data_IF_330985027266
#
_entry.id   IF_330985027266
#
_cell.length_a   1.000
_cell.length_b   1.000
_cell.length_c   1.000
_cell.angle_alpha   90.00
_cell.angle_beta   90.00
_cell.angle_gamma   90.00
#
_symmetry.space_group_name_H-M   'P 1'
#
loop_
_entity.id
_entity.type
_entity.pdbx_description
1 polymer ?
#
# COMPACT_ATOMS: atom_id res chain seq x y z
N UNK A 1 -27.41 -6.55 -8.24
CA UNK A 1 -26.85 -7.11 -9.23
C UNK A 1 -25.51 -6.19 -9.04
N UNK A 2 -25.54 -4.69 -9.18
CA UNK A 2 -24.21 -4.15 -9.41
C UNK A 2 -23.41 -4.00 -7.90
N UNK A 3 -23.93 -4.64 -7.16
CA UNK A 3 -22.65 -3.96 -6.01
C UNK A 3 -22.15 -6.14 -5.75
N UNK A 4 -22.40 -7.03 -6.42
CA UNK A 4 -21.83 -8.38 -6.89
C UNK A 4 -20.85 -8.16 -7.47
N UNK A 5 -21.36 -7.45 -8.76
CA UNK A 5 -20.06 -7.64 -9.84
C UNK A 5 -18.95 -6.50 -9.30
N UNK A 6 -19.17 -5.44 -8.90
CA UNK A 6 -18.13 -4.17 -8.05
C UNK A 6 -17.21 -5.34 -7.32
N UNK A 7 -17.86 -6.27 -6.09
CA UNK A 7 -16.97 -6.92 -5.27
C UNK A 7 -16.38 -7.97 -6.30
N UNK A 8 -16.79 -8.70 -6.91
CA UNK A 8 -15.96 -9.37 -8.53
C UNK A 8 -14.76 -8.95 -9.28
N UNK A 9 -14.87 -7.37 -9.52
CA UNK A 9 -13.61 -6.68 -10.01
C UNK A 9 -12.42 -6.25 -8.77
N UNK A 10 -13.33 -5.86 -7.76
CA UNK A 10 -12.23 -6.00 -6.69
C UNK A 10 -11.09 -7.27 -6.26
N UNK A 11 -12.30 -7.68 -5.92
CA UNK A 11 -11.47 -9.40 -6.12
C UNK A 11 -10.45 -9.81 -6.99
N UNK A 12 -10.86 -9.59 -7.85
CA UNK A 12 -9.96 -9.87 -9.44
C UNK A 12 -8.51 -8.68 -9.28
N UNK A 13 -8.77 -7.33 -8.71
CA UNK A 13 -7.67 -6.81 -8.92
C UNK A 13 -6.95 -6.94 -7.57
N UNK A 14 -7.45 -7.73 -6.59
CA UNK A 14 -6.46 -8.01 -4.94
C UNK A 14 -5.73 -9.04 -5.52
N UNK A 15 -5.98 -10.10 -6.14
CA UNK A 15 -5.80 -11.45 -6.89
C UNK A 15 -4.77 -10.79 -7.83
N UNK A 16 -4.52 -10.12 -8.68
CA UNK A 16 -3.83 -9.34 -9.68
C UNK A 16 -2.61 -8.80 -8.66
N UNK A 17 -2.77 -7.52 -7.83
CA UNK A 17 -1.91 -6.85 -6.97
C UNK A 17 -1.19 -7.52 -6.39
N UNK A 18 -1.39 -8.88 -5.85
CA UNK A 18 -0.92 -10.03 -4.50
C UNK A 18 -0.41 -10.74 -5.64
N UNK A 19 -0.07 -11.09 -7.31
CA UNK A 19 0.46 -11.84 -7.56
C UNK A 19 1.63 -11.15 -8.37
N UNK A 20 1.47 -9.63 -9.23
CA UNK A 20 2.31 -8.86 -9.17
C UNK A 20 3.38 -8.32 -8.13
N UNK A 21 2.65 -8.43 -6.87
CA UNK A 21 4.11 -8.46 -5.77
C UNK A 21 4.96 -9.44 -5.58
N UNK A 22 4.28 -10.88 -5.40
CA UNK A 22 5.23 -11.82 -6.00
C UNK A 22 6.29 -11.98 -6.62
N UNK A 23 6.01 -11.60 -8.05
CA UNK A 23 6.43 -11.55 -9.05
C UNK A 23 7.44 -10.48 -8.89
N UNK A 24 7.27 -9.55 -8.20
CA UNK A 24 8.39 -8.45 -8.25
C UNK A 24 9.01 -9.15 -7.16
N UNK A 25 8.84 -9.59 -6.26
CA UNK A 25 9.73 -9.97 -5.23
C UNK A 25 10.65 -11.02 -5.60
N UNK A 26 10.15 -12.25 -6.41
CA UNK A 26 10.81 -13.19 -7.15
C UNK A 26 11.81 -12.79 -8.33
N UNK A 27 11.45 -11.88 -8.33
CA UNK A 27 12.53 -11.04 -10.07
C UNK A 27 13.49 -10.85 -9.05
N UNK A 28 13.31 -9.61 -8.12
CA UNK A 28 14.26 -8.78 -7.51
C UNK A 28 15.01 -9.87 -6.50
N UNK A 29 14.84 -11.06 -6.04
CA UNK A 29 15.30 -12.00 -5.30
C UNK A 29 16.57 -12.91 -5.91
N UNK A 30 15.83 -13.29 -7.67
CA UNK A 30 16.56 -14.43 -8.73
C UNK A 30 17.17 -13.58 -9.44
N UNK A 31 16.81 -12.47 -10.00
CA UNK A 31 18.03 -11.96 -11.11
C UNK A 31 18.55 -10.76 -10.71
N UNK A 32 18.28 -10.40 -9.52
CA UNK A 32 19.17 -9.77 -9.15
C UNK A 32 19.77 -8.54 -9.95
N UNK A 33 18.87 -7.45 -11.05
CA UNK A 33 19.96 -7.29 -11.81
C UNK A 33 20.59 -5.55 -11.20
N UNK A 34 21.89 -5.62 -11.60
CA UNK A 34 22.73 -4.25 -11.13
C UNK A 34 22.15 -3.20 -11.94
N UNK A 35 21.52 -2.74 -10.86
CA UNK A 35 21.28 -1.02 -11.01
C UNK A 35 19.80 -0.95 -10.77
N UNK A 36 18.73 -2.35 -10.96
CA UNK A 36 17.25 -2.29 -10.96
C UNK A 36 16.69 -2.46 -9.26
N UNK A 37 17.91 -2.91 -8.52
CA UNK A 37 17.40 -3.54 -6.80
C UNK A 37 16.83 -2.70 -6.58
N UNK A 38 16.94 -1.22 -6.20
CA UNK A 38 16.03 -0.30 -5.46
C UNK A 38 15.03 -0.11 -6.10
N UNK A 39 14.61 0.10 -7.62
CA UNK A 39 13.34 -0.15 -8.22
C UNK A 39 12.56 -0.97 -7.51
N UNK A 40 13.03 -2.37 -7.89
CA UNK A 40 12.43 -3.41 -8.06
C UNK A 40 12.32 -3.60 -6.63
N UNK A 41 12.64 -3.32 -5.22
CA UNK A 41 12.32 -3.14 -3.96
C UNK A 41 11.29 -2.47 -3.96
N UNK A 42 11.30 -0.98 -4.20
CA UNK A 42 10.35 0.12 -4.28
C UNK A 42 8.95 -0.54 -4.56
N UNK A 43 9.11 -0.55 -6.18
CA UNK A 43 8.07 -1.52 -6.75
C UNK A 43 7.06 -2.98 -5.70
N UNK A 44 7.94 -3.53 -4.97
CA UNK A 44 7.24 -4.52 -4.31
C UNK A 44 6.72 -3.97 -2.79
N UNK A 45 7.30 -3.09 -2.34
CA UNK A 45 6.28 -2.64 -1.62
C UNK A 45 5.45 -1.85 -1.10
N UNK A 46 5.69 -1.33 -2.92
CA UNK A 46 3.68 0.06 -3.10
C UNK A 46 3.13 -1.22 -3.78
N UNK A 47 3.43 -2.66 -4.32
CA UNK A 47 2.09 -3.62 -4.52
C UNK A 47 2.10 -4.23 -3.35
N UNK A 48 2.66 -4.22 -2.24
CA UNK A 48 2.58 -4.70 -0.98
C UNK A 48 1.53 -4.04 -0.42
N UNK A 49 1.83 -3.17 0.20
CA UNK A 49 0.61 -1.91 0.47
C UNK A 49 -0.63 -1.86 -0.19
N UNK A 50 -0.62 -1.73 -1.44
CA UNK A 50 -1.71 -1.78 -2.30
C UNK A 50 -2.39 -2.87 -1.90
N UNK A 51 -2.02 -4.15 -1.96
CA UNK A 51 -2.84 -5.31 -1.72
C UNK A 51 -2.91 -5.31 -0.40
N UNK A 52 -2.78 -4.73 0.56
CA UNK A 52 -2.76 -4.72 1.76
C UNK A 52 -4.12 -4.00 2.43
N UNK A 53 -4.26 -2.43 1.41
CA UNK A 53 -5.62 -1.58 1.14
C UNK A 53 -6.58 -1.86 0.80
N UNK A 54 -6.21 -2.75 -0.52
CA UNK A 54 -7.15 -3.56 -1.10
C UNK A 54 -8.03 -4.45 -0.80
N UNK A 55 -7.19 -5.44 0.46
CA UNK A 55 -7.78 -6.62 1.13
C UNK A 55 -8.96 -5.92 2.14
N UNK A 56 -8.05 -4.72 2.89
CA UNK A 56 -9.28 -4.16 3.97
C UNK A 56 -10.15 -3.80 3.00
N UNK A 57 -10.54 -2.63 2.20
CA UNK A 57 -11.61 -2.51 1.23
C UNK A 57 -12.48 -3.42 0.94
N UNK A 58 -11.88 -4.89 0.64
CA UNK A 58 -12.71 -6.21 0.07
C UNK A 58 -13.30 -6.61 1.51
N UNK A 59 -12.79 -6.36 2.64
CA UNK A 59 -13.61 -7.03 4.03
C UNK A 59 -14.14 -5.52 4.25
N UNK A 60 -14.32 -4.54 4.59
CA UNK A 60 -15.05 -3.31 4.63
C UNK A 60 -16.55 -3.08 3.95
N UNK A 61 -16.24 -3.91 2.72
CA UNK A 61 -17.72 -3.87 1.55
C UNK A 61 -18.05 -5.42 1.71
N UNK A 62 -17.47 -6.20 2.27
CA UNK A 62 -18.03 -7.43 2.63
C UNK A 62 -18.89 -7.27 3.95
N UNK A 63 -18.72 -6.47 5.16
CA UNK A 63 -19.81 -5.84 6.36
C UNK A 63 -20.44 -5.23 5.56
N UNK A 64 -19.89 -4.15 4.81
CA UNK A 64 -21.31 -2.72 4.89
C UNK A 64 -21.05 -2.51 2.93
N UNK A 65 -22.24 -2.94 2.49
CA UNK A 65 -22.03 -3.02 1.12
C UNK A 65 -21.58 -1.27 0.25
N UNK A 66 -22.78 -0.76 1.49
CA UNK A 66 -23.01 0.79 1.07
C UNK A 66 -21.88 1.98 1.14
N UNK A 67 -20.21 1.21 2.03
CA UNK A 67 -19.79 1.85 2.24
C UNK A 67 -18.68 2.25 1.13
N UNK A 68 -18.45 3.83 1.02
CA UNK A 68 -17.29 4.28 -0.03
C UNK A 68 -16.05 3.50 -0.01
N UNK A 69 -15.68 2.92 -0.91
CA UNK A 69 -14.27 2.27 -1.12
C UNK A 69 -13.21 3.32 -1.25
N UNK A 70 -13.03 4.20 -1.23
CA UNK A 70 -12.38 5.30 -1.81
C UNK A 70 -11.84 5.62 -0.17
N UNK A 71 -12.93 5.80 0.62
CA UNK A 71 -12.87 6.56 2.07
C UNK A 71 -12.12 5.02 3.19
N UNK A 72 -12.67 4.33 2.88
CA UNK A 72 -11.90 3.15 3.41
C UNK A 72 -10.31 2.67 2.92
N UNK A 73 -10.07 3.06 1.40
CA UNK A 73 -8.99 3.10 1.04
C UNK A 73 -7.96 4.14 2.17
N UNK A 74 -7.98 5.16 1.58
CA UNK A 74 -8.04 6.64 2.67
C UNK A 74 -7.51 6.16 4.14
N UNK A 75 -8.51 6.27 4.66
CA UNK A 75 -8.37 5.27 6.40
C UNK A 75 -7.47 4.10 6.38
N UNK A 76 -7.30 3.43 5.55
CA UNK A 76 -6.50 2.17 5.66
C UNK A 76 -4.73 2.81 5.73
N UNK A 77 -4.82 3.43 4.57
CA UNK A 77 -3.81 4.19 3.92
C UNK A 77 -2.88 5.12 5.20
N UNK A 78 -3.70 5.68 5.63
CA UNK A 78 -3.70 6.61 7.03
C UNK A 78 -2.96 5.22 8.24
N UNK A 79 -3.63 4.68 8.34
CA UNK A 79 -3.22 3.39 9.24
C UNK A 79 -1.98 2.89 9.64
N UNK A 80 -1.94 2.46 7.97
CA UNK A 80 -0.40 2.14 7.68
C UNK A 80 0.19 2.97 7.39
N UNK A 81 0.35 4.22 7.88
CA UNK A 81 1.21 5.14 7.79
C UNK A 81 1.96 5.41 8.77
N UNK A 82 0.72 5.28 9.61
CA UNK A 82 1.31 5.77 11.08
C UNK A 82 1.64 4.59 12.06
N UNK A 83 1.56 3.38 11.35
CA UNK A 83 2.07 2.32 11.97
C UNK A 83 3.56 2.23 11.69
N UNK A 84 3.73 2.32 10.12
CA UNK A 84 4.62 1.94 9.58
C UNK A 84 5.58 3.04 10.01
N UNK A 85 5.26 4.32 10.31
CA UNK A 85 6.09 5.33 10.57
C UNK A 85 6.59 5.33 12.00
N UNK A 86 5.37 5.09 13.18
CA UNK A 86 5.84 4.81 14.35
C UNK A 86 7.05 3.90 15.08
N UNK A 87 6.57 2.24 14.01
CA UNK A 87 7.36 1.16 13.94
C UNK A 87 8.90 1.56 13.62
N UNK A 88 9.44 2.64 12.76
CA UNK A 88 9.89 3.40 12.09
C UNK A 88 11.50 4.16 13.07
N UNK A 89 10.39 4.33 14.19
CA UNK A 89 10.53 6.03 14.68
C UNK A 89 11.12 5.02 16.33
N UNK A 90 10.89 3.57 16.42
CA UNK A 90 10.93 3.07 17.61
C UNK A 90 11.96 2.29 17.26
N UNK A 91 12.10 1.79 16.02
CA UNK A 91 13.55 1.14 15.90
C UNK A 91 14.62 1.28 15.66
N UNK A 92 14.65 2.87 15.29
CA UNK A 92 15.57 3.91 14.79
C UNK A 92 15.92 4.21 16.92
N UNK A 93 15.20 4.47 17.71
CA UNK A 93 14.86 5.34 18.66
C UNK A 93 15.88 3.98 19.60
N UNK A 94 15.17 2.55 19.57
CA UNK A 94 15.87 1.30 21.01
C UNK A 94 16.70 0.43 20.12
N UNK A 95 16.56 0.13 19.10
CA UNK A 95 17.79 -0.41 18.51
C UNK A 95 19.39 -0.08 18.64
N UNK A 96 20.01 -0.97 19.48
CA UNK A 96 21.68 -0.83 19.30
C UNK A 96 22.15 -2.50 19.15
N UNK A 97 22.83 -1.79 18.11
CA UNK A 97 23.67 -2.87 16.98
C UNK A 97 24.20 -2.75 15.74
N UNK A 98 25.55 -3.27 15.19
CA UNK A 98 25.95 -2.91 13.77
C UNK A 98 24.45 -3.04 12.99
N UNK A 99 23.27 -3.15 12.79
CA UNK A 99 22.00 -2.70 12.07
C UNK A 99 20.97 -2.16 12.74
N UNK A 100 21.08 -1.37 13.67
CA UNK A 100 20.32 -1.07 14.85
C UNK A 100 19.39 0.61 13.59
N UNK A 101 18.29 0.19 13.82
CA UNK A 101 17.66 1.59 12.96
C UNK A 101 17.65 1.47 11.54
N UNK A 102 18.17 -0.11 11.02
CA UNK A 102 18.00 -0.26 9.57
C UNK A 102 16.92 -0.51 9.05
N UNK A 103 16.19 -1.36 9.44
CA UNK A 103 14.74 -1.47 8.85
C UNK A 103 13.75 -0.21 9.30
N UNK A 104 13.68 0.55 10.44
CA UNK A 104 12.97 1.45 10.80
C UNK A 104 13.63 2.92 9.41
N UNK A 105 14.48 2.90 9.17
CA UNK A 105 15.10 3.73 8.00
C UNK A 105 14.90 3.26 6.27
N UNK A 106 14.74 1.91 6.79
CA UNK A 106 14.49 1.52 5.21
C UNK A 106 12.84 2.00 4.97
N UNK A 107 12.22 1.72 6.01
CA UNK A 107 10.59 2.20 5.81
C UNK A 107 10.45 3.88 5.60
N UNK A 108 11.24 4.33 6.59
CA UNK A 108 10.96 6.43 6.56
C UNK A 108 11.77 6.68 4.76
N UNK A 109 12.89 6.10 4.38
CA UNK A 109 13.21 6.20 2.92
C UNK A 109 12.41 5.65 1.83
N UNK A 110 12.07 4.10 2.22
CA UNK A 110 11.35 3.49 1.06
C UNK A 110 9.86 3.48 1.13
N UNK A 111 9.46 3.87 2.66
CA UNK A 111 7.75 3.55 2.58
C UNK A 111 6.97 4.90 2.86
N UNK A 112 7.54 5.41 3.94
CA UNK A 112 7.21 7.09 4.05
C UNK A 112 6.72 7.89 2.43
N UNK A 113 7.74 7.88 1.77
CA UNK A 113 7.13 8.30 0.08
C UNK A 113 6.10 7.78 -0.32
N UNK A 114 6.12 6.41 -0.37
CA UNK A 114 4.96 5.60 -0.94
C UNK A 114 3.59 6.26 -0.75
N UNK A 115 3.49 5.88 1.02
CA UNK A 115 2.46 6.63 1.67
C UNK A 115 1.88 7.85 1.51
N UNK A 116 2.78 8.82 1.15
CA UNK A 116 2.49 9.99 0.62
C UNK A 116 2.32 10.29 -0.45
N UNK A 117 2.76 9.17 -1.64
CA UNK A 117 2.09 9.33 -2.91
C UNK A 117 0.31 8.50 -3.06
N UNK A 118 0.60 7.56 -2.15
CA UNK A 118 -0.84 7.01 -2.23
C UNK A 118 -2.18 8.26 -1.45
N UNK A 119 -1.46 8.31 -0.61
CA UNK A 119 -2.81 9.80 0.14
C UNK A 119 -2.92 10.80 -0.77
N UNK A 120 -1.79 11.26 -1.87
CA UNK A 120 -2.03 12.44 -3.10
C UNK A 120 -2.64 11.89 -3.80
N UNK A 121 -2.54 10.83 -4.13
CA UNK A 121 -3.55 9.94 -5.50
C UNK A 121 -4.70 9.95 -4.74
N UNK A 122 -5.13 9.38 -3.85
CA UNK A 122 -7.14 9.38 -3.24
C UNK A 122 -6.80 10.91 -3.09
N UNK A 123 -6.23 12.13 -2.62
CA UNK A 123 -7.03 13.32 -2.50
C UNK A 123 -7.27 14.04 -3.94
N UNK A 124 -6.49 13.71 -4.77
CA UNK A 124 -6.95 13.76 -6.26
C UNK A 124 -7.98 13.18 -6.93
N UNK A 125 -8.05 11.95 -6.42
CA UNK A 125 -9.46 11.40 -6.86
C UNK A 125 -10.42 11.89 -6.18
N UNK A 126 -10.65 12.42 -4.67
CA UNK A 126 -11.62 13.39 -4.43
C UNK A 126 -12.18 13.98 -4.68
N UNK A 127 -10.94 14.69 -5.32
CA UNK A 127 -11.18 16.33 -5.86
C UNK A 127 -11.29 16.12 -7.11
N UNK A 128 -11.12 15.08 -7.76
CA UNK A 128 -11.61 15.23 -9.55
C UNK A 128 -13.54 14.71 -8.92
N UNK A 129 -13.78 13.60 -8.16
CA UNK A 129 -15.36 13.56 -7.87
C UNK A 129 -16.06 14.76 -6.90
N UNK A 130 -15.47 15.37 -6.58
CA UNK A 130 -16.16 16.73 -5.87
C UNK A 130 -16.32 17.66 -7.12
N UNK A 131 -15.48 17.91 -7.98
CA UNK A 131 -15.83 18.34 -9.19
C UNK A 131 -17.27 17.79 -10.04
N UNK A 132 -17.11 16.57 -10.07
CA UNK A 132 -17.88 15.51 -10.96
C UNK A 132 -19.65 15.98 -10.05
N UNK A 133 -19.59 15.96 -9.20
CA UNK A 133 -20.91 15.73 -8.38
C UNK A 133 -21.63 17.89 -8.07
N UNK A 134 -20.47 18.77 -8.96
CA UNK A 134 -20.86 19.57 -8.41
C UNK A 134 -21.41 20.37 -10.12
#
# INVERSE_FOLDING_TARGET
MADKMKISWLLKATALSIVLAAIVWFAGLVFNPPGLEMVLAIAAIVFSIISICLVVCCIARKINSQVSLYKVFAIADIVLAVLAGGYAVYDIRTDTGWFAGLLGALIMFMGMPVFAVLLLGDWVVWLVNRKRNR
#
